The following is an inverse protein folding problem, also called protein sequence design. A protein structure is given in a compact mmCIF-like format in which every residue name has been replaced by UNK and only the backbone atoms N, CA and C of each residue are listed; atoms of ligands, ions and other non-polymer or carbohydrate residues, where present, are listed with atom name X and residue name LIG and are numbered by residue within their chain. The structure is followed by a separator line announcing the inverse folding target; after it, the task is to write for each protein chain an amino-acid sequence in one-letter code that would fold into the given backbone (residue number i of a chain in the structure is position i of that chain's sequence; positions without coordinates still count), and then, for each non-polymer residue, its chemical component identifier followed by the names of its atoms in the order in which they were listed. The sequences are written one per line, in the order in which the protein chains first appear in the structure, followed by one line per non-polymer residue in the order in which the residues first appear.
data_IF_037340801155
#
_entry.id   IF_037340801155
#
_cell.length_a   1.000
_cell.length_b   1.000
_cell.length_c   1.000
_cell.angle_alpha   90.00
_cell.angle_beta   90.00
_cell.angle_gamma   90.00
#
_symmetry.space_group_name_H-M   'P 1'
#
loop_
_entity.id
_entity.type
_entity.pdbx_description
1 polymer ?
#
# COMPACT_ATOMS: atom_id res chain seq x y z
N UNK A 1 -40.53 12.76 36.77
CA UNK A 1 -39.56 12.28 36.19
C UNK A 1 -38.83 13.62 35.60
N UNK A 2 -39.22 14.21 34.73
CA UNK A 2 -38.38 15.68 34.13
C UNK A 2 -38.60 16.91 34.73
N UNK A 3 -39.43 17.17 35.12
CA UNK A 3 -39.85 18.24 36.04
C UNK A 3 -38.71 18.49 37.67
N UNK A 4 -38.94 17.12 37.97
CA UNK A 4 -38.50 16.41 39.08
C UNK A 4 -36.76 16.48 39.05
N UNK A 5 -36.55 15.94 38.02
CA UNK A 5 -34.77 15.89 37.68
C UNK A 5 -34.34 17.50 37.61
N UNK A 6 -35.28 18.26 36.70
CA UNK A 6 -34.71 19.58 36.77
C UNK A 6 -35.11 20.57 38.00
N UNK A 7 -35.82 20.32 38.85
CA UNK A 7 -35.54 20.63 40.49
C UNK A 7 -34.79 20.98 41.54
N UNK A 8 -34.32 19.10 41.03
CA UNK A 8 -33.33 18.65 41.87
C UNK A 8 -31.47 19.17 41.79
N UNK A 9 -31.77 18.99 40.00
CA UNK A 9 -30.43 19.19 39.65
C UNK A 9 -30.39 20.96 39.54
N UNK A 10 -31.09 21.42 39.51
CA UNK A 10 -30.76 23.06 38.96
C UNK A 10 -30.49 22.94 37.78
N UNK A 11 -30.83 22.44 36.68
CA UNK A 11 -30.59 22.27 35.05
C UNK A 11 -31.98 22.49 34.02
N UNK A 12 -31.55 23.11 32.74
CA UNK A 12 -33.04 23.68 32.35
C UNK A 12 -33.50 21.71 31.79
N UNK A 13 -34.76 22.53 31.57
CA UNK A 13 -35.39 21.07 30.58
C UNK A 13 -34.71 20.58 29.53
N UNK A 14 -33.98 21.43 28.65
CA UNK A 14 -33.54 21.05 26.92
C UNK A 14 -32.02 20.12 27.53
N UNK A 15 -31.40 20.39 28.72
CA UNK A 15 -30.16 19.57 29.38
C UNK A 15 -30.97 18.33 29.36
N UNK A 16 -31.99 18.14 30.19
CA UNK A 16 -32.34 16.52 31.19
C UNK A 16 -32.84 15.90 29.20
N UNK A 17 -33.64 16.70 28.98
CA UNK A 17 -34.38 15.75 27.31
C UNK A 17 -32.62 16.10 26.58
N UNK A 18 -32.00 16.07 26.59
CA UNK A 18 -30.74 15.51 26.00
C UNK A 18 -30.05 14.49 26.17
N UNK A 19 -30.02 14.57 28.14
CA UNK A 19 -29.61 13.31 28.46
C UNK A 19 -30.30 12.02 28.48
N UNK A 20 -31.47 12.10 28.77
CA UNK A 20 -32.46 11.21 28.26
C UNK A 20 -32.24 10.23 27.15
N UNK A 21 -31.91 11.39 26.10
CA UNK A 21 -31.77 10.83 24.62
C UNK A 21 -30.28 9.95 24.55
N UNK A 22 -29.72 10.49 25.08
CA UNK A 22 -27.87 10.14 24.96
C UNK A 22 -28.23 8.34 25.90
N UNK A 23 -28.71 8.45 27.00
CA UNK A 23 -29.29 6.87 27.67
C UNK A 23 -29.99 6.47 26.77
N UNK A 24 -30.97 6.79 26.10
CA UNK A 24 -31.77 5.83 25.22
C UNK A 24 -30.94 5.14 24.05
N UNK A 25 -30.14 5.95 23.61
CA UNK A 25 -29.14 5.61 22.31
C UNK A 25 -27.96 4.73 22.81
N UNK A 26 -27.72 4.95 24.07
CA UNK A 26 -26.59 3.95 24.62
C UNK A 26 -26.38 3.27 25.58
N UNK A 27 -27.81 3.14 26.16
CA UNK A 27 -27.94 2.33 27.75
C UNK A 27 -28.10 2.97 28.48
N UNK A 28 -29.07 2.47 29.72
CA UNK A 28 -29.11 3.06 30.85
C UNK A 28 -27.90 2.30 32.01
N UNK A 29 -26.53 3.15 31.45
CA UNK A 29 -25.43 3.09 32.26
C UNK A 29 -24.69 4.66 32.66
N UNK A 30 -24.14 4.79 33.62
CA UNK A 30 -23.56 6.01 33.80
C UNK A 30 -22.73 6.69 32.70
N UNK A 31 -21.66 5.83 31.85
CA UNK A 31 -21.06 6.06 30.87
C UNK A 31 -21.58 6.96 30.18
N UNK A 32 -22.85 6.33 30.03
CA UNK A 32 -23.77 6.89 28.38
C UNK A 32 -24.01 8.77 28.88
N UNK A 33 -23.91 8.97 30.04
CA UNK A 33 -23.91 10.10 30.09
C UNK A 33 -22.54 11.36 30.22
N UNK A 34 -21.55 10.23 29.66
CA UNK A 34 -20.06 10.95 29.61
C UNK A 34 -20.18 12.55 28.24
N UNK A 35 -19.37 13.56 28.52
CA UNK A 35 -19.76 14.37 27.31
C UNK A 35 -19.36 13.88 25.91
N UNK A 36 -19.96 13.85 24.95
CA UNK A 36 -19.57 13.44 23.61
C UNK A 36 -18.12 14.46 23.10
N UNK A 37 -17.19 14.18 23.65
CA UNK A 37 -16.42 15.07 23.10
C UNK A 37 -15.77 14.67 21.73
N UNK A 38 -16.39 13.32 21.25
CA UNK A 38 -15.98 13.16 19.80
C UNK A 38 -17.07 14.04 18.83
N UNK A 39 -18.24 14.69 19.40
CA UNK A 39 -19.36 15.26 18.50
C UNK A 39 -18.67 17.06 18.72
N UNK A 40 -17.76 17.62 19.71
CA UNK A 40 -17.57 18.80 20.33
C UNK A 40 -16.21 18.99 19.29
N UNK A 41 -15.95 20.40 18.92
CA UNK A 41 -14.90 20.92 18.36
C UNK A 41 -14.43 21.30 17.04
N UNK A 42 -15.83 21.20 16.35
CA UNK A 42 -16.23 21.69 15.10
C UNK A 42 -14.92 20.48 14.29
N UNK A 43 -15.22 19.13 14.04
CA UNK A 43 -14.11 18.11 13.43
C UNK A 43 -14.20 18.48 11.65
N UNK A 44 -12.94 18.61 11.03
CA UNK A 44 -13.62 19.11 10.00
C UNK A 44 -13.00 20.78 9.20
N UNK A 45 -13.75 22.00 10.24
CA UNK A 45 -13.74 22.86 10.10
C UNK A 45 -12.23 23.80 10.16
N UNK A 46 -11.97 23.88 8.82
CA UNK A 46 -10.68 24.58 8.80
C UNK A 46 -10.66 25.59 9.82
N UNK A 47 -9.36 26.18 10.93
CA UNK A 47 -9.77 26.81 11.64
C UNK A 47 -8.40 27.81 11.26
N UNK A 48 -8.54 28.95 9.97
CA UNK A 48 -6.92 29.85 9.54
C UNK A 48 -7.01 30.91 10.55
N UNK A 49 -5.91 31.10 10.21
CA UNK A 49 -5.40 32.32 11.63
C UNK A 49 -5.21 33.40 10.58
N UNK A 50 -5.90 34.59 10.11
CA UNK A 50 -5.08 35.57 9.06
C UNK A 50 -5.16 36.77 10.15
N UNK A 51 -4.29 37.59 10.00
CA UNK A 51 -4.07 38.63 10.45
C UNK A 51 -5.26 39.61 10.79
N UNK A 52 -5.60 39.91 12.03
CA UNK A 52 -6.63 40.95 12.82
C UNK A 52 -7.74 39.51 13.49
N UNK A 53 -7.91 38.43 12.87
CA UNK A 53 -8.96 37.50 13.50
C UNK A 53 -7.77 36.74 14.63
N UNK A 54 -7.83 35.23 15.00
CA UNK A 54 -7.62 34.43 15.88
C UNK A 54 -5.87 34.60 15.23
N UNK A 55 -5.49 34.46 16.89
CA UNK A 55 -3.85 34.61 16.98
C UNK A 55 -3.36 33.35 16.39
N UNK A 56 -4.27 32.04 17.50
CA UNK A 56 -3.56 30.60 17.36
C UNK A 56 -5.07 29.39 17.81
N UNK A 57 -4.70 28.28 16.91
CA UNK A 57 -5.63 27.21 17.19
C UNK A 57 -4.83 26.47 18.26
N UNK A 58 -6.43 26.04 18.67
CA UNK A 58 -5.71 24.65 19.95
C UNK A 58 -5.54 25.33 21.22
N UNK A 59 -4.82 23.81 22.08
CA UNK A 59 -4.33 24.40 23.98
C UNK A 59 -3.59 25.37 23.67
N UNK A 60 -3.30 26.17 24.55
CA UNK A 60 -2.42 27.13 24.77
C UNK A 60 -1.56 26.43 25.77
N UNK A 61 0.19 27.06 25.34
CA UNK A 61 1.53 26.26 26.17
C UNK A 61 1.41 26.56 27.16
N UNK A 62 2.44 25.71 27.90
CA UNK A 62 2.02 26.05 29.35
C UNK A 62 2.70 27.69 29.51
N UNK A 63 3.80 27.78 29.17
CA UNK A 63 4.20 29.61 28.90
C UNK A 63 3.19 30.08 29.35
N UNK A 64 2.63 30.31 27.62
CA UNK A 64 0.65 31.10 27.58
C UNK A 64 0.09 31.12 28.41
N UNK A 65 0.10 30.35 29.31
CA UNK A 65 -1.05 29.64 30.49
C UNK A 65 -0.84 30.22 31.50
N UNK A 66 0.44 30.07 31.74
CA UNK A 66 1.56 30.83 33.04
C UNK A 66 1.66 32.10 32.66
N UNK A 67 1.73 33.04 31.79
CA UNK A 67 1.47 34.42 31.83
C UNK A 67 0.17 34.92 31.94
N UNK A 68 -0.72 34.13 31.56
CA UNK A 68 -2.06 34.47 31.54
C UNK A 68 -2.33 34.36 33.34
N UNK A 69 -2.03 33.58 34.02
CA UNK A 69 -2.49 33.38 35.61
C UNK A 69 -1.51 34.48 36.51
N UNK A 70 -0.47 35.00 35.36
CA UNK A 70 0.45 36.41 36.26
C UNK A 70 -0.32 37.24 35.69
N UNK A 71 -0.80 37.38 34.57
CA UNK A 71 -1.63 38.59 33.74
C UNK A 71 -0.76 39.48 32.87
N UNK A 72 0.27 38.94 32.88
CA UNK A 72 1.46 39.14 31.94
C UNK A 72 1.13 38.64 30.49
N UNK A 73 1.43 39.83 29.25
CA UNK A 73 1.08 39.43 27.84
C UNK A 73 2.14 37.94 27.59
N UNK A 74 1.31 37.15 27.15
CA UNK A 74 1.86 36.22 26.64
C UNK A 74 3.15 36.69 25.27
N UNK A 75 4.24 35.92 25.64
CA UNK A 75 5.31 36.24 24.80
C UNK A 75 5.19 35.87 23.46
N UNK A 76 5.58 36.21 22.10
CA UNK A 76 5.17 35.84 20.95
C UNK A 76 5.58 34.44 20.58
N UNK A 77 4.77 33.82 20.13
CA UNK A 77 4.61 32.47 19.68
C UNK A 77 4.45 32.01 18.45
N UNK A 78 4.64 30.75 17.77
CA UNK A 78 4.37 30.53 16.57
C UNK A 78 3.06 30.78 16.11
N UNK A 79 2.66 31.84 14.89
CA UNK A 79 1.29 32.09 14.86
C UNK A 79 0.46 31.02 14.36
N UNK A 80 -0.74 30.97 14.41
CA UNK A 80 -1.51 30.10 13.29
C UNK A 80 -1.20 29.86 12.07
N UNK A 81 -1.79 28.93 11.47
CA UNK A 81 -1.90 28.95 9.98
C UNK A 81 -2.46 29.74 9.30
N UNK A 82 -1.69 30.63 8.82
CA UNK A 82 -2.90 31.28 7.97
C UNK A 82 -3.31 31.02 6.26
N UNK A 83 -4.20 31.86 6.02
CA UNK A 83 -4.54 31.69 4.26
C UNK A 83 -3.25 31.64 3.15
N UNK A 84 -2.57 32.80 3.41
CA UNK A 84 -1.32 32.97 2.75
C UNK A 84 -0.26 32.04 2.77
N UNK A 85 0.28 31.59 4.03
CA UNK A 85 0.70 30.40 4.43
C UNK A 85 0.67 29.19 3.70
N UNK A 86 -0.63 28.49 3.73
CA UNK A 86 -1.68 27.49 3.59
C UNK A 86 -1.49 27.61 1.66
N UNK A 87 -1.50 28.54 1.29
CA UNK A 87 -1.35 29.38 -0.45
C UNK A 87 -0.16 28.67 -1.22
N UNK A 88 0.87 29.69 -0.16
CA UNK A 88 2.46 29.49 -0.64
C UNK A 88 3.48 27.98 -0.02
N UNK A 89 2.51 27.61 0.42
CA UNK A 89 3.16 25.89 0.97
C UNK A 89 2.83 24.77 -0.15
N UNK A 90 1.32 25.50 -0.91
CA UNK A 90 0.83 24.32 -1.85
C UNK A 90 1.48 24.66 -2.95
N UNK A 91 1.91 25.98 -3.43
CA UNK A 91 2.47 26.51 -4.51
C UNK A 91 3.99 25.98 -4.58
N UNK A 92 4.85 26.17 -3.50
CA UNK A 92 6.14 25.46 -3.18
C UNK A 92 6.01 23.66 -3.45
N UNK A 93 4.83 23.28 -2.91
CA UNK A 93 5.10 21.48 -2.85
C UNK A 93 4.98 20.97 -4.45
N UNK A 94 3.77 22.02 -5.19
CA UNK A 94 3.51 21.67 -6.42
C UNK A 94 4.73 21.80 -7.43
N UNK A 95 5.91 22.83 -6.86
CA UNK A 95 6.97 22.68 -8.06
C UNK A 95 8.18 21.75 -7.20
N UNK A 96 7.77 20.63 -6.68
CA UNK A 96 8.92 19.86 -6.42
C UNK A 96 8.70 18.57 -7.06
N UNK A 97 8.84 18.00 -7.67
CA UNK A 97 9.32 17.33 -8.96
C UNK A 97 8.79 15.43 -8.46
N UNK A 98 8.30 15.09 -8.47
CA UNK A 98 7.64 13.26 -8.38
C UNK A 98 8.68 12.32 -8.91
N UNK A 99 9.23 11.65 -8.10
CA UNK A 99 8.81 11.51 -6.57
C UNK A 99 9.56 12.42 -5.46
N UNK A 100 8.60 12.61 -4.64
CA UNK A 100 8.44 13.80 -3.59
C UNK A 100 9.14 12.91 -2.19
N UNK A 101 10.53 14.01 -2.49
CA UNK A 101 11.28 13.40 -1.41
C UNK A 101 10.83 13.58 0.19
N UNK A 102 11.71 12.28 1.53
CA UNK A 102 11.11 12.45 2.54
C UNK A 102 10.57 13.47 3.16
N UNK A 103 9.92 13.58 4.46
CA UNK A 103 9.43 15.06 4.84
C UNK A 103 10.43 15.95 5.16
N UNK A 104 11.32 15.83 5.92
CA UNK A 104 12.59 16.49 6.69
C UNK A 104 13.28 17.58 5.11
N UNK A 105 13.58 16.86 4.12
CA UNK A 105 14.37 17.21 3.18
C UNK A 105 12.69 17.94 1.91
N UNK A 106 11.52 17.43 2.29
CA UNK A 106 10.25 18.41 1.36
C UNK A 106 10.41 19.66 2.48
N UNK A 107 10.11 19.45 3.43
CA UNK A 107 9.90 20.86 4.28
C UNK A 107 10.87 21.56 4.26
N UNK A 108 12.21 21.03 4.20
CA UNK A 108 13.43 22.39 4.00
C UNK A 108 13.06 23.06 2.50
N UNK A 109 13.20 21.88 1.82
CA UNK A 109 12.59 22.80 0.16
C UNK A 109 11.31 23.85 -0.10
N UNK A 110 10.53 23.01 0.59
CA UNK A 110 9.36 24.05 1.17
C UNK A 110 9.91 25.71 1.58
N UNK A 111 10.52 25.70 2.60
CA UNK A 111 10.64 26.62 3.15
C UNK A 111 11.84 27.38 2.66
N UNK A 112 12.82 26.75 1.74
CA UNK A 112 14.13 27.30 0.69
C UNK A 112 13.04 28.25 0.04
N UNK A 113 12.00 27.47 -0.97
CA UNK A 113 12.34 28.13 -1.96
C UNK A 113 10.73 29.45 -1.66
N UNK A 114 9.78 29.67 -0.77
CA UNK A 114 8.42 30.25 -0.73
C UNK A 114 9.02 31.85 0.66
N UNK A 115 9.57 31.04 1.71
CA UNK A 115 9.62 31.86 3.03
C UNK A 115 11.16 31.96 3.16
N UNK A 116 12.29 32.17 2.48
CA UNK A 116 13.26 32.18 2.36
C UNK A 116 13.95 33.63 1.29
N UNK A 117 13.72 35.01 1.87
CA UNK A 117 13.75 35.91 0.95
C UNK A 117 15.42 36.79 0.91
N UNK A 118 16.34 36.01 1.78
CA UNK A 118 17.33 36.69 1.89
C UNK A 118 18.37 35.29 1.67
N UNK A 119 19.66 35.56 0.54
CA UNK A 119 20.46 34.94 0.40
C UNK A 119 22.27 36.13 0.92
N UNK A 120 23.00 34.85 1.46
CA UNK A 120 24.13 35.51 2.39
C UNK A 120 25.47 34.60 1.68
N UNK A 121 26.62 35.61 1.31
CA UNK A 121 27.46 34.08 1.03
C UNK A 121 28.20 33.73 1.77
N UNK A 122 28.64 32.87 2.45
CA UNK A 122 29.43 32.44 3.38
C UNK A 122 30.50 31.87 2.35
N UNK A 123 31.74 31.65 2.80
CA UNK A 123 32.86 31.10 2.18
C UNK A 123 32.65 30.48 0.35
N UNK A 124 32.51 31.56 -0.14
CA UNK A 124 31.73 31.05 -1.79
C UNK A 124 30.86 30.01 -1.72
N UNK A 125 30.09 30.18 -1.09
CA UNK A 125 28.90 29.53 -1.65
C UNK A 125 27.66 30.22 -1.11
N UNK A 126 26.48 30.88 -1.87
CA UNK A 126 25.19 31.12 -1.73
C UNK A 126 24.46 30.30 -0.53
N UNK A 127 24.32 30.75 0.58
CA UNK A 127 23.55 30.08 1.13
C UNK A 127 22.47 31.19 1.76
N UNK A 128 21.08 29.90 1.62
CA UNK A 128 19.83 30.95 2.04
C UNK A 128 19.66 30.98 3.71
N UNK A 129 20.25 32.55 4.37
CA UNK A 129 19.74 32.40 5.75
C UNK A 129 18.20 32.79 5.82
N UNK A 130 17.58 31.56 6.78
CA UNK A 130 16.69 30.94 7.62
C UNK A 130 16.16 32.51 8.12
N UNK A 131 15.14 33.69 7.95
CA UNK A 131 14.41 34.02 8.58
C UNK A 131 14.01 34.17 9.73
N UNK A 132 13.74 35.22 10.91
CA UNK A 132 13.82 35.12 11.98
C UNK A 132 12.19 34.27 12.74
N UNK A 133 12.84 33.77 14.08
CA UNK A 133 11.81 32.51 14.41
C UNK A 133 10.56 32.64 14.29
N UNK A 134 9.20 32.58 14.18
CA UNK A 134 7.99 32.72 13.91
C UNK A 134 7.78 33.65 12.93
N UNK A 135 8.40 33.66 11.95
CA UNK A 135 8.23 34.65 10.81
C UNK A 135 7.43 33.57 9.22
N UNK A 136 8.16 32.29 9.78
CA UNK A 136 7.62 31.28 8.85
C UNK A 136 6.96 29.55 8.97
N UNK A 137 6.09 29.09 8.23
CA UNK A 137 5.60 28.01 9.26
C UNK A 137 6.54 26.76 9.66
N UNK A 138 6.43 26.22 10.94
CA UNK A 138 6.93 25.73 11.48
C UNK A 138 6.97 24.17 10.25
N UNK A 139 7.41 23.05 10.54
CA UNK A 139 7.58 21.79 9.95
C UNK A 139 6.19 20.92 9.80
N UNK A 140 6.09 21.21 11.34
CA UNK A 140 4.59 20.37 11.95
C UNK A 140 3.33 20.91 11.36
N UNK A 141 3.55 22.54 10.76
CA UNK A 141 2.27 23.22 10.42
C UNK A 141 2.23 22.84 9.09
N UNK A 142 3.13 22.70 8.12
CA UNK A 142 3.59 22.44 6.74
C UNK A 142 3.17 20.93 6.11
N UNK A 143 3.86 20.51 7.19
CA UNK A 143 3.11 18.90 7.12
C UNK A 143 1.70 18.73 6.85
N UNK A 144 1.00 19.37 8.39
CA UNK A 144 -0.30 19.24 9.02
C UNK A 144 -1.19 20.14 7.43
N UNK A 145 -0.54 20.87 6.90
CA UNK A 145 -1.46 21.93 5.39
C UNK A 145 -1.51 20.96 4.55
N UNK A 146 0.07 19.80 3.91
CA UNK A 146 -0.31 19.03 2.86
C UNK A 146 -0.93 17.79 3.40
N UNK A 147 -1.18 17.39 4.73
CA UNK A 147 -1.88 16.32 5.31
C UNK A 147 -3.33 16.32 5.24
N UNK A 148 -4.06 17.82 4.91
CA UNK A 148 -5.59 18.02 5.20
C UNK A 148 -6.03 18.10 3.25
N UNK A 149 -4.83 19.19 3.02
CA UNK A 149 -5.06 19.59 1.91
C UNK A 149 -5.11 18.80 0.38
N UNK A 150 -4.01 17.97 0.69
CA UNK A 150 -3.79 16.40 -0.12
C UNK A 150 -4.20 15.57 0.20
N UNK A 151 -5.11 15.00 -0.41
CA UNK A 151 -5.84 13.13 -0.27
C UNK A 151 -4.90 12.55 -0.19
N UNK A 152 -4.91 11.53 0.46
CA UNK A 152 -3.87 10.44 1.04
C UNK A 152 -3.56 9.54 0.11
N UNK A 153 -4.58 9.33 -1.24
CA UNK A 153 -4.09 8.43 -2.25
C UNK A 153 -3.14 9.41 -3.48
N UNK A 154 -3.24 10.76 -3.37
CA UNK A 154 -2.39 11.51 -4.64
C UNK A 154 -1.13 11.52 -3.61
N UNK A 155 -0.88 11.95 -2.53
CA UNK A 155 0.32 12.19 -1.59
C UNK A 155 1.27 10.44 -1.64
N UNK A 156 0.42 9.40 -1.71
CA UNK A 156 1.12 7.61 -2.14
C UNK A 156 1.64 8.15 -3.24
N UNK A 157 0.62 8.49 -4.30
CA UNK A 157 1.37 8.32 -5.80
C UNK A 157 2.72 9.20 -5.96
N UNK A 158 2.39 10.19 -5.14
CA UNK A 158 3.50 11.39 -5.57
C UNK A 158 5.02 10.89 -4.80
N UNK A 159 4.42 9.98 -4.00
CA UNK A 159 5.88 10.20 -2.78
C UNK A 159 6.65 8.49 -3.49
N UNK A 160 6.00 7.73 -4.51
CA UNK A 160 6.70 6.75 -4.96
C UNK A 160 6.71 6.86 -6.74
N UNK A 161 7.48 6.31 -7.07
CA UNK A 161 7.61 6.49 -9.13
C UNK A 161 6.38 5.33 -9.44
N UNK A 162 5.41 6.09 -10.36
CA UNK A 162 4.51 5.61 -11.39
C UNK A 162 4.40 3.83 -11.61
N UNK A 163 5.40 3.55 -11.67
CA UNK A 163 6.50 2.20 -12.01
C UNK A 163 6.09 1.22 -10.76
N UNK A 164 6.77 2.08 -9.53
CA UNK A 164 6.64 1.02 -8.34
C UNK A 164 5.33 1.29 -7.85
N UNK A 165 4.57 2.13 -7.83
CA UNK A 165 3.04 1.95 -7.16
C UNK A 165 2.71 1.35 -7.97
N UNK A 166 2.14 1.12 -9.10
CA UNK A 166 1.66 0.09 -10.19
C UNK A 166 2.06 -1.20 -9.98
N UNK A 167 3.31 -1.54 -9.60
CA UNK A 167 3.71 -3.11 -9.18
C UNK A 167 3.21 -3.34 -7.72
N UNK A 168 3.48 -2.48 -6.78
CA UNK A 168 4.02 -3.00 -5.57
C UNK A 168 2.41 -2.31 -4.30
N UNK A 169 2.00 -0.97 -5.01
CA UNK A 169 1.40 -0.51 -3.80
C UNK A 169 0.14 0.00 -4.55
N UNK A 170 -0.51 -0.05 -5.58
CA UNK A 170 -1.70 0.19 -6.09
C UNK A 170 -3.14 -0.82 -5.07
N UNK A 171 -3.81 -0.28 -5.12
CA UNK A 171 -5.29 -0.88 -4.46
C UNK A 171 -5.48 -2.00 -5.38
N UNK A 172 -6.12 -3.13 -4.64
CA UNK A 172 -6.43 -3.95 -5.63
C UNK A 172 -8.46 -3.98 -5.97
N UNK A 173 -8.62 -4.46 -7.21
CA UNK A 173 -9.90 -3.56 -7.38
C UNK A 173 -10.52 -4.93 -7.85
N UNK A 174 -10.24 -5.99 -8.34
CA UNK A 174 -10.58 -7.02 -9.12
C UNK A 174 -10.68 -8.33 -8.42
N UNK A 175 -11.43 -9.15 -8.80
CA UNK A 175 -11.26 -11.11 -8.41
C UNK A 175 -10.67 -11.10 -9.89
N UNK A 176 -9.97 -12.83 -9.12
CA UNK A 176 -8.69 -13.60 -10.26
C UNK A 176 -9.32 -13.99 -11.51
N UNK A 177 -10.36 -14.67 -10.72
CA UNK A 177 -11.51 -14.98 -12.10
C UNK A 177 -12.43 -14.37 -13.10
N UNK A 178 -12.39 -13.06 -12.90
CA UNK A 178 -13.09 -11.88 -14.09
C UNK A 178 -12.03 -12.01 -15.41
N UNK A 179 -12.97 -12.56 -15.92
CA UNK A 179 -12.51 -12.92 -17.37
C UNK A 179 -12.59 -14.35 -18.06
N UNK A 180 -12.07 -15.22 -17.02
CA UNK A 180 -12.18 -16.44 -17.60
C UNK A 180 -13.57 -17.62 -17.49
N UNK A 181 -13.66 -17.99 -18.28
CA UNK A 181 -14.55 -18.73 -18.85
C UNK A 181 -15.23 -20.35 -18.02
N UNK A 182 -14.00 -20.78 -17.06
CA UNK A 182 -14.23 -21.64 -16.01
C UNK A 182 -13.11 -22.33 -15.66
N UNK A 183 -13.07 -23.73 -15.10
CA UNK A 183 -11.77 -24.09 -14.36
C UNK A 183 -11.50 -25.01 -15.70
N UNK A 184 -9.62 -24.52 -16.01
CA UNK A 184 -9.02 -25.39 -16.75
C UNK A 184 -8.81 -24.00 -18.13
N UNK A 185 -9.78 -23.51 -18.02
CA UNK A 185 -9.93 -22.41 -19.02
C UNK A 185 -8.36 -21.43 -19.27
N UNK A 186 -7.92 -21.01 -18.17
CA UNK A 186 -6.58 -20.48 -17.71
C UNK A 186 -5.57 -21.13 -16.95
N UNK A 187 -4.33 -21.79 -17.09
CA UNK A 187 -3.47 -21.61 -16.47
C UNK A 187 -2.38 -20.54 -16.05
N UNK A 188 -2.22 -20.50 -14.85
CA UNK A 188 -0.76 -19.49 -14.66
C UNK A 188 0.41 -20.53 -14.23
N UNK A 189 1.11 -20.05 -14.92
CA UNK A 189 2.80 -20.62 -14.47
C UNK A 189 3.40 -19.75 -13.83
N UNK A 190 4.44 -20.14 -12.78
CA UNK A 190 5.36 -19.13 -12.01
C UNK A 190 6.37 -20.13 -11.42
N UNK A 191 8.06 -19.89 -11.69
CA UNK A 191 8.88 -20.22 -10.70
C UNK A 191 9.56 -19.41 -9.69
N UNK A 192 9.49 -20.12 -8.77
CA UNK A 192 10.08 -19.14 -7.54
C UNK A 192 10.96 -20.16 -7.15
N UNK A 193 12.21 -19.24 -6.66
CA UNK A 193 13.49 -20.10 -5.62
C UNK A 193 12.64 -20.04 -4.16
N UNK A 194 13.01 -21.69 -3.94
CA UNK A 194 12.37 -22.00 -2.64
C UNK A 194 13.65 -21.12 -1.55
N UNK A 195 12.85 -20.90 -0.65
CA UNK A 195 13.53 -20.39 0.49
C UNK A 195 13.74 -21.35 1.99
N UNK A 196 14.45 -22.33 0.91
CA UNK A 196 14.71 -23.71 1.64
C UNK A 196 16.61 -23.95 1.17
N UNK A 197 17.46 -24.44 2.11
CA UNK A 197 18.85 -25.07 1.50
C UNK A 197 18.10 -26.53 1.67
N UNK A 198 18.25 -27.33 0.43
CA UNK A 198 18.43 -28.96 0.38
C UNK A 198 19.65 -29.38 0.89
N UNK A 199 19.27 -30.10 1.69
CA UNK A 199 20.55 -31.53 2.02
C UNK A 199 20.81 -32.60 1.19
N UNK A 200 21.79 -32.90 0.70
CA UNK A 200 22.04 -34.80 0.15
C UNK A 200 21.23 -35.60 0.95
N UNK A 201 20.84 -36.31 0.32
CA UNK A 201 20.02 -37.75 1.07
C UNK A 201 21.10 -38.44 1.42
N UNK A 202 22.25 -38.57 0.15
CA UNK A 202 23.84 -39.53 0.54
C UNK A 202 24.93 -39.16 1.68
N UNK A 203 24.40 -37.66 2.09
CA UNK A 203 25.30 -37.41 3.10
C UNK A 203 24.60 -35.90 3.56
N UNK A 204 24.18 -35.77 4.46
CA UNK A 204 23.16 -34.58 5.17
C UNK A 204 24.66 -33.43 5.40
N UNK A 205 25.97 -33.44 5.49
CA UNK A 205 26.85 -32.52 5.68
C UNK A 205 26.12 -31.81 4.30
N UNK A 206 26.55 -32.35 2.95
CA UNK A 206 26.64 -32.00 1.47
C UNK A 206 24.98 -31.13 1.60
N UNK A 207 25.27 -29.25 1.12
CA UNK A 207 24.24 -28.55 0.94
C UNK A 207 23.91 -28.96 -0.76
N UNK A 208 22.95 -29.21 -1.23
CA UNK A 208 22.81 -28.99 -2.73
C UNK A 208 22.53 -28.05 -3.14
N UNK A 209 21.69 -26.74 -2.42
CA UNK A 209 21.35 -25.34 -2.70
C UNK A 209 19.89 -25.67 -2.44
N UNK A 210 19.61 -24.40 -3.29
CA UNK A 210 18.05 -23.71 -3.10
C UNK A 210 17.00 -24.37 -4.66
N UNK A 211 15.87 -24.89 -4.08
CA UNK A 211 15.30 -25.36 -5.59
C UNK A 211 14.45 -24.31 -5.52
N UNK A 212 13.92 -24.75 -7.29
CA UNK A 212 13.46 -23.95 -7.80
C UNK A 212 11.78 -24.66 -8.11
N UNK A 213 11.00 -24.20 -7.92
CA UNK A 213 9.80 -24.81 -7.60
C UNK A 213 9.04 -23.56 -8.82
N UNK A 214 8.36 -25.18 -9.85
CA UNK A 214 7.66 -24.19 -10.70
C UNK A 214 6.31 -24.98 -10.16
N UNK A 215 5.18 -23.85 -9.94
CA UNK A 215 3.80 -24.06 -9.54
C UNK A 215 2.64 -23.74 -11.04
N UNK A 216 2.11 -24.52 -11.10
CA UNK A 216 1.03 -24.37 -12.23
C UNK A 216 -0.66 -24.08 -11.57
N UNK A 217 -1.23 -23.06 -11.46
CA UNK A 217 -2.60 -22.84 -10.96
C UNK A 217 -3.14 -22.52 -12.29
N UNK A 218 -4.59 -23.33 -11.64
CA UNK A 218 -6.06 -22.94 -12.62
C UNK A 218 -6.43 -21.67 -12.19
N UNK A 219 -6.34 -20.38 -12.67
CA UNK A 219 -6.78 -19.15 -12.10
C UNK A 219 -8.03 -19.13 -11.57
N UNK A 220 -9.23 -19.64 -12.63
CA UNK A 220 -10.40 -20.16 -11.96
C UNK A 220 -11.12 -20.72 -10.38
N UNK A 221 -10.39 -21.69 -10.22
CA UNK A 221 -10.50 -22.74 -8.96
C UNK A 221 -9.65 -22.40 -8.64
N UNK A 222 -8.36 -21.54 -8.62
CA UNK A 222 -7.27 -21.56 -7.79
C UNK A 222 -6.67 -22.66 -7.04
N UNK A 223 -6.95 -23.55 -7.83
CA UNK A 223 -6.19 -24.92 -7.91
C UNK A 223 -5.02 -25.55 -8.26
N UNK A 224 -3.55 -25.72 -7.39
CA UNK A 224 -2.74 -26.18 -7.99
C UNK A 224 -2.85 -27.27 -8.62
N UNK A 225 -2.69 -27.32 -10.47
CA UNK A 225 -3.22 -28.32 -11.35
C UNK A 225 -1.33 -29.04 -11.36
N UNK A 226 -0.64 -28.25 -11.05
CA UNK A 226 1.13 -29.37 -11.48
C UNK A 226 1.95 -28.61 -10.68
N UNK A 227 2.91 -29.11 -10.79
CA UNK A 227 4.19 -28.75 -9.69
C UNK A 227 5.14 -29.10 -10.62
N UNK A 228 6.49 -28.93 -10.58
CA UNK A 228 8.07 -29.36 -10.65
C UNK A 228 9.20 -28.59 -9.63
N UNK A 229 9.86 -29.38 -9.40
CA UNK A 229 11.15 -28.86 -8.73
C UNK A 229 12.71 -29.61 -9.19
N UNK A 230 13.35 -28.01 -9.40
CA UNK A 230 14.79 -28.29 -10.18
C UNK A 230 15.20 -27.73 -9.37
N UNK A 231 16.72 -28.13 -9.37
CA UNK A 231 18.16 -27.57 -8.81
C UNK A 231 18.65 -26.31 -10.11
N UNK A 232 18.32 -26.83 -11.16
CA UNK A 232 18.57 -25.54 -12.45
C UNK A 232 17.96 -24.54 -12.57
N UNK A 233 18.67 -23.20 -12.87
CA UNK A 233 18.41 -21.82 -13.39
C UNK A 233 16.65 -21.76 -13.92
N UNK A 234 16.24 -21.16 -14.11
CA UNK A 234 14.78 -21.30 -14.66
C UNK A 234 14.62 -21.11 -16.09
N UNK A 235 14.08 -21.91 -16.85
CA UNK A 235 14.53 -22.02 -18.09
C UNK A 235 13.21 -22.70 -18.57
N UNK A 236 12.84 -22.54 -20.54
CA UNK A 236 11.85 -23.01 -20.63
C UNK A 236 11.84 -24.90 -20.93
N UNK A 237 12.67 -25.45 -20.55
CA UNK A 237 12.77 -26.65 -20.75
C UNK A 237 12.28 -27.37 -19.99
N UNK A 238 12.93 -26.62 -18.16
CA UNK A 238 11.73 -27.13 -16.74
C UNK A 238 10.65 -26.85 -16.75
N UNK A 239 10.05 -25.64 -17.72
CA UNK A 239 9.10 -25.27 -18.15
C UNK A 239 8.02 -26.09 -18.22
N UNK A 240 8.06 -27.11 -19.81
CA UNK A 240 7.77 -27.81 -20.70
C UNK A 240 7.54 -28.99 -19.47
N UNK A 241 8.51 -30.02 -18.50
CA UNK A 241 8.24 -30.95 -17.16
C UNK A 241 7.21 -30.82 -16.97
N UNK A 242 6.78 -29.44 -15.90
CA UNK A 242 6.39 -28.96 -15.49
C UNK A 242 4.73 -28.78 -15.92
N UNK A 243 4.66 -28.44 -17.43
CA UNK A 243 3.84 -28.31 -18.15
C UNK A 243 3.05 -29.66 -18.09
N UNK A 244 3.83 -30.97 -18.48
CA UNK A 244 3.69 -32.21 -19.00
C UNK A 244 3.00 -32.93 -17.60
N UNK A 245 3.82 -32.61 -16.33
CA UNK A 245 3.40 -33.12 -15.16
C UNK A 245 1.68 -32.48 -14.87
N UNK A 246 1.61 -31.09 -14.83
CA UNK A 246 0.41 -30.94 -14.80
C UNK A 246 -0.78 -31.29 -16.08
N UNK A 247 -0.54 -32.42 -16.69
CA UNK A 247 -1.48 -32.44 -17.92
C UNK A 247 -1.49 -33.96 -17.87
N UNK A 248 -0.39 -34.53 -17.30
CA UNK A 248 -0.53 -36.47 -16.70
C UNK A 248 -1.47 -36.94 -15.46
N UNK A 249 -1.19 -37.96 -15.93
CA UNK A 249 -3.02 -38.41 -14.48
C UNK A 249 -1.86 -38.17 -13.06
N UNK A 250 -2.33 -37.75 -12.62
CA UNK A 250 -2.22 -37.15 -10.71
C UNK A 250 -1.48 -38.83 -10.27
N UNK A 251 -2.32 -39.77 -10.64
CA UNK A 251 -1.95 -41.48 -9.98
C UNK A 251 -0.93 -42.15 -9.94
N UNK A 252 -0.87 -42.05 -11.73
CA UNK A 252 0.27 -42.48 -12.46
C UNK A 252 1.58 -41.63 -12.24
N UNK A 253 2.19 -40.32 -11.48
CA UNK A 253 2.94 -39.60 -11.33
C UNK A 253 3.10 -39.76 -9.89
N UNK A 254 2.07 -39.86 -9.01
CA UNK A 254 2.32 -40.73 -7.66
C UNK A 254 3.34 -41.57 -7.70
N UNK A 255 2.59 -42.38 -8.41
CA UNK A 255 3.48 -43.69 -8.24
C UNK A 255 5.05 -43.61 -8.91
N UNK A 256 4.50 -43.04 -10.02
CA UNK A 256 6.71 -42.30 -10.44
C UNK A 256 7.19 -41.85 -9.54
N UNK A 257 7.22 -41.27 -8.75
CA UNK A 257 7.77 -40.02 -7.69
C UNK A 257 7.98 -40.83 -6.69
N UNK A 258 6.68 -40.87 -6.05
CA UNK A 258 6.33 -41.98 -4.42
C UNK A 258 5.82 -40.97 -3.81
N UNK A 259 4.90 -40.45 -4.34
CA UNK A 259 3.71 -39.57 -3.37
C UNK A 259 2.39 -39.88 -3.38
N UNK A 260 1.25 -39.31 -2.79
CA UNK A 260 0.00 -39.74 -2.58
C UNK A 260 -0.13 -37.96 -3.27
N UNK A 261 -1.13 -37.98 -4.62
CA UNK A 261 -1.68 -36.69 -4.63
C UNK A 261 -3.15 -36.58 -4.43
N UNK A 262 -2.91 -35.27 -3.69
CA UNK A 262 -4.51 -35.08 -3.18
C UNK A 262 -5.52 -34.22 -4.17
N UNK A 263 -6.15 -34.68 -5.00
CA UNK A 263 -6.91 -34.30 -5.86
C UNK A 263 -8.50 -32.91 -5.28
N UNK A 264 -8.51 -31.58 -5.67
CA UNK A 264 -9.31 -30.99 -5.22
C UNK A 264 -10.10 -30.59 -6.62
N UNK A 265 -9.94 -30.60 -7.71
CA UNK A 265 -11.04 -30.51 -8.81
C UNK A 265 -11.31 -32.09 -9.23
N UNK A 266 -12.65 -32.11 -9.66
CA UNK A 266 -13.28 -33.20 -10.09
C UNK A 266 -14.09 -32.69 -11.18
N UNK A 267 -14.16 -32.68 -12.19
CA UNK A 267 -12.77 -33.23 -13.21
C UNK A 267 -11.37 -32.90 -13.33
N UNK A 268 -10.69 -33.70 -13.02
CA UNK A 268 -9.19 -33.19 -12.88
C UNK A 268 -9.09 -32.30 -14.35
N UNK A 269 -8.37 -31.22 -14.63
CA UNK A 269 -8.25 -30.70 -15.85
C UNK A 269 -6.80 -31.00 -16.25
N UNK A 270 -7.07 -31.62 -18.19
CA UNK A 270 -5.98 -32.69 -18.41
C UNK A 270 -4.89 -31.01 -19.27
N UNK A 271 -5.46 -30.12 -20.26
CA UNK A 271 -4.41 -28.94 -20.48
C UNK A 271 -5.55 -28.18 -20.27
N UNK A 272 -4.83 -26.42 -20.59
CA UNK A 272 -5.34 -25.34 -20.33
C UNK A 272 -5.56 -24.94 -21.49
N UNK A 273 -6.53 -24.12 -22.02
CA UNK A 273 -6.97 -23.78 -22.81
C UNK A 273 -6.11 -22.54 -23.70
N UNK A 274 -5.59 -21.77 -22.14
CA UNK A 274 -4.61 -20.65 -22.27
C UNK A 274 -3.93 -20.81 -21.31
N UNK A 275 -2.59 -20.33 -21.61
CA UNK A 275 -1.37 -20.64 -20.43
C UNK A 275 -0.36 -18.98 -19.98
N UNK A 276 -0.88 -18.77 -18.98
CA UNK A 276 -0.87 -17.25 -18.81
C UNK A 276 1.14 -17.64 -18.27
N UNK A 277 2.06 -16.83 -18.88
CA UNK A 277 3.21 -16.84 -18.32
C UNK A 277 4.42 -15.47 -17.71
N UNK A 278 4.68 -15.52 -17.12
CA UNK A 278 6.05 -14.09 -16.79
C UNK A 278 6.79 -14.31 -18.34
N UNK A 279 7.07 -13.16 -18.87
CA UNK A 279 8.07 -12.63 -20.06
C UNK A 279 9.25 -13.46 -20.21
N UNK A 280 9.63 -13.42 -18.61
CA UNK A 280 11.47 -13.62 -18.92
C UNK A 280 11.94 -15.04 -19.91
N UNK A 281 11.23 -16.51 -18.98
CA UNK A 281 11.80 -17.62 -19.59
C UNK A 281 11.13 -17.65 -21.24
N UNK A 282 9.72 -17.19 -21.04
CA UNK A 282 8.83 -18.08 -22.43
C UNK A 282 9.06 -16.73 -23.41
N UNK A 283 9.92 -15.82 -23.37
CA UNK A 283 10.05 -14.77 -24.85
C UNK A 283 10.91 -16.54 -25.77
N UNK A 284 11.60 -17.68 -25.42
CA UNK A 284 12.43 -18.00 -25.87
C UNK A 284 11.70 -18.60 -27.39
N UNK A 285 12.56 -18.77 -28.32
CA UNK A 285 12.19 -19.44 -29.94
C UNK A 285 11.69 -20.41 -29.64
N UNK A 286 11.94 -21.63 -29.06
CA UNK A 286 11.62 -22.75 -28.52
C UNK A 286 10.00 -22.73 -27.78
N UNK A 287 9.99 -21.89 -26.95
CA UNK A 287 8.66 -21.60 -26.46
C UNK A 287 7.32 -21.15 -27.75
N UNK A 288 7.77 -19.90 -28.70
CA UNK A 288 6.95 -20.19 -29.61
C UNK A 288 6.39 -21.73 -30.76
N UNK A 289 7.74 -22.37 -30.51
CA UNK A 289 7.37 -23.42 -31.46
C UNK A 289 6.29 -24.48 -30.62
N UNK A 290 6.36 -24.65 -29.66
CA UNK A 290 5.98 -25.72 -28.60
C UNK A 290 4.50 -25.36 -28.25
N UNK A 291 4.55 -24.04 -27.54
CA UNK A 291 3.10 -23.41 -27.51
C UNK A 291 2.46 -23.80 -28.86
N UNK A 292 2.55 -22.91 -29.80
CA UNK A 292 1.52 -22.89 -30.57
C UNK A 292 1.32 -24.51 -31.18
N UNK A 293 1.81 -25.49 -31.10
CA UNK A 293 1.40 -26.68 -31.17
C UNK A 293 0.73 -27.46 -29.74
N UNK A 294 1.08 -27.26 -28.85
CA UNK A 294 0.23 -27.73 -27.86
C UNK A 294 -0.39 -27.04 -26.87
N UNK A 295 -0.59 -25.55 -27.20
CA UNK A 295 -1.65 -24.48 -26.18
C UNK A 295 -2.15 -23.65 -27.11
N UNK A 296 -3.34 -23.65 -27.62
CA UNK A 296 -3.98 -22.70 -28.25
C UNK A 296 -4.24 -21.43 -28.24
N UNK A 297 -3.53 -20.76 -26.70
CA UNK A 297 -3.64 -19.28 -26.54
C UNK A 297 -1.89 -19.27 -25.83
N UNK A 298 -0.95 -18.89 -25.65
CA UNK A 298 -0.31 -18.42 -24.55
C UNK A 298 -0.44 -16.69 -24.76
N UNK A 299 -0.28 -16.51 -23.41
CA UNK A 299 -0.56 -15.04 -22.63
C UNK A 299 0.38 -15.05 -21.87
N UNK A 300 1.38 -13.26 -21.71
CA UNK A 300 2.30 -13.05 -21.35
C UNK A 300 1.93 -11.87 -20.43
N UNK A 301 2.31 -11.82 -19.43
CA UNK A 301 1.51 -10.35 -17.81
C UNK A 301 2.67 -9.47 -18.65
N UNK A 302 1.48 -8.39 -18.55
CA UNK A 302 2.14 -6.72 -18.70
C UNK A 302 3.26 -6.59 -18.21
N UNK A 303 4.79 -5.87 -19.05
CA UNK A 303 5.34 -5.18 -18.27
C UNK A 303 5.57 -4.74 -16.76
N UNK A 304 5.67 -5.17 -16.20
CA UNK A 304 6.13 -4.36 -14.57
C UNK A 304 5.03 -4.20 -13.77
N UNK A 305 4.10 -5.26 -14.46
CA UNK A 305 2.74 -5.78 -13.65
C UNK A 305 2.51 -6.74 -13.33
N UNK A 306 2.34 -7.52 -12.10
CA UNK A 306 2.10 -8.63 -11.60
C UNK A 306 0.88 -9.50 -12.04
N UNK A 307 -0.24 -8.58 -12.10
CA UNK A 307 -1.70 -8.97 -12.69
C UNK A 307 -1.67 -9.32 -14.58
N UNK A 308 -2.19 -10.83 -14.15
CA UNK A 308 -2.55 -11.08 -14.99
C UNK A 308 -3.25 -11.16 -16.48
N UNK A 309 -4.38 -9.90 -16.11
CA UNK A 309 -5.53 -9.56 -16.59
C UNK A 309 -5.71 -8.37 -16.33
N UNK A 310 -5.99 -7.32 -17.71
CA UNK A 310 -6.33 -6.01 -17.99
C UNK A 310 -7.14 -6.78 -18.98
N UNK A 311 -8.44 -6.27 -18.63
CA UNK A 311 -9.76 -6.64 -20.04
C UNK A 311 -9.75 -5.27 -20.09
N UNK A 312 -9.10 -5.18 -21.11
CA UNK A 312 -9.48 -3.48 -22.23
C UNK A 312 -10.50 -4.06 -23.20
N UNK A 313 -11.07 -4.72 -22.71
CA UNK A 313 -12.96 -4.35 -23.01
C UNK A 313 -13.98 -4.06 -22.18
N UNK A 314 -13.16 -4.69 -20.48
CA UNK A 314 -14.38 -4.00 -19.21
C UNK A 314 -13.43 -4.19 -18.10
N UNK A 315 -12.68 -3.24 -18.14
CA UNK A 315 -11.44 -2.66 -17.23
C UNK A 315 -11.77 -3.23 -15.35
N UNK A 316 -11.21 -4.23 -15.12
CA UNK A 316 -10.67 -4.83 -13.89
C UNK A 316 -9.55 -5.95 -13.85
N UNK A 317 -8.09 -5.56 -12.73
CA UNK A 317 -7.35 -6.12 -12.98
C UNK A 317 -6.88 -6.69 -11.50
N UNK A 318 -6.47 -8.03 -11.89
CA UNK A 318 -6.20 -9.26 -11.11
C UNK A 318 -5.18 -9.87 -10.37
N UNK A 319 -4.16 -9.70 -9.44
CA UNK A 319 -3.36 -10.89 -8.60
C UNK A 319 -3.67 -11.10 -7.37
N UNK A 320 -4.42 -12.05 -6.99
CA UNK A 320 -4.00 -12.80 -5.60
C UNK A 320 -3.17 -13.71 -5.34
N UNK A 321 -3.09 -14.79 -6.14
CA UNK A 321 -2.61 -16.20 -5.47
C UNK A 321 -1.32 -16.02 -5.56
N UNK A 322 -0.25 -15.48 -5.97
CA UNK A 322 1.10 -15.86 -5.74
C UNK A 322 1.66 -14.54 -5.05
N UNK A 323 0.56 -14.12 -3.91
CA UNK A 323 1.15 -13.28 -2.97
C UNK A 323 0.85 -14.22 -1.52
N UNK A 324 0.01 -14.86 -1.81
CA UNK A 324 -0.46 -15.83 -0.65
C UNK A 324 0.31 -17.46 -0.70
N UNK A 325 0.37 -17.62 -1.72
CA UNK A 325 1.51 -18.30 -2.00
C UNK A 325 2.60 -18.74 -1.55
N UNK A 326 3.25 -17.33 -1.43
CA UNK A 326 4.59 -17.61 -0.78
C UNK A 326 5.06 -17.46 0.63
N UNK A 327 5.96 -18.28 0.35
CA UNK A 327 6.51 -18.58 2.38
C UNK A 327 6.72 -17.28 2.37
N UNK A 328 6.31 -17.02 3.88
CA UNK A 328 6.81 -15.55 4.22
C UNK A 328 8.12 -15.63 4.61
N UNK A 329 8.93 -15.08 3.74
CA UNK A 329 10.15 -14.68 4.09
C UNK A 329 11.11 -14.28 2.78
N UNK A 330 10.39 -14.00 1.66
CA UNK A 330 11.12 -14.06 0.32
C UNK A 330 11.44 -12.37 0.26
N UNK A 331 12.19 -11.50 0.40
CA UNK A 331 12.63 -10.25 0.11
C UNK A 331 12.89 -10.41 -1.53
N UNK A 332 13.08 -9.43 -2.39
CA UNK A 332 13.03 -9.35 -4.06
C UNK A 332 14.74 -9.45 -4.01
N UNK A 333 15.12 -10.48 -5.03
CA UNK A 333 16.14 -10.15 -5.40
C UNK A 333 16.25 -8.75 -6.68
N UNK A 334 17.76 -8.24 -6.03
CA UNK A 334 17.88 -6.98 -6.94
C UNK A 334 18.28 -8.03 -8.40
N UNK A 335 17.84 -7.27 -9.84
CA UNK A 335 18.49 -8.11 -10.28
C UNK A 335 20.00 -7.78 -10.79
N UNK A 336 20.52 -7.89 -11.02
CA UNK A 336 21.86 -7.90 -11.12
C UNK A 336 22.19 -8.36 -12.98
N UNK A 337 22.13 -7.06 -13.24
CA UNK A 337 22.59 -6.77 -14.56
C UNK A 337 23.68 -6.93 -14.37
N UNK A 338 24.66 -8.05 -14.85
CA UNK A 338 26.32 -7.80 -15.44
C UNK A 338 26.50 -8.01 -16.46
N UNK A 339 27.20 -6.34 -17.46
CA UNK A 339 27.53 -6.62 -18.56
C UNK A 339 28.72 -7.88 -18.74
#
# INVERSE_FOLDING_TARGET
MVKEATTVAGVSRSFVYKQWSSICRHGFDPKSLLPRRDRCGAKGVVRRCDPGERKKPGRKTLHERIARAFGEPPPPGQPGMSTEWAAAIMVADNQIATPKPPWPTRTDQIIKSQFIGRAEEVNGKIELVKPEIFTYPNARQIKRVLTVEVEKLKRLIESTTARHFNSSMRGLVARNWQGVAGPGHTWAIDSTVGDIYLRSSLDRSWIVGRPIVYVIVDIWSTAIVGFYVCLTGPSWNTAKISLFNAAFDPKQLGELWGYEPILSLVPHPTLSYCLMCDRGEYLSLGHRETAVKLLPLTSYAPPYRGDPWDSRRNGTSSLHLWRELRPQGASNPRCARRR
#
